data_IF_074050574550
#
_entry.id   IF_074050574550
#
_cell.length_a   1.000
_cell.length_b   1.000
_cell.length_c   1.000
_cell.angle_alpha   90.00
_cell.angle_beta   90.00
_cell.angle_gamma   90.00
#
_symmetry.space_group_name_H-M   'P 1'
#
loop_
_entity.id
_entity.type
_entity.pdbx_description
1 polymer ?
#
# COMPACT_ATOMS: atom_id res chain seq x y z
N UNK A 1 -2.13 -21.12 -0.69
CA UNK A 1 -0.44 -20.63 -0.99
C UNK A 1 0.01 -21.39 -1.97
N UNK A 2 0.56 -22.66 -1.49
CA UNK A 2 1.20 -23.57 -2.03
C UNK A 2 1.01 -23.81 -3.42
N UNK A 3 0.05 -24.19 -3.91
CA UNK A 3 -0.32 -24.42 -5.50
C UNK A 3 -0.49 -22.94 -6.37
N UNK A 4 -1.14 -22.35 -5.68
CA UNK A 4 -0.91 -21.19 -5.90
C UNK A 4 0.51 -19.99 -6.68
N UNK A 5 1.63 -20.38 -5.73
CA UNK A 5 2.51 -19.95 -6.10
C UNK A 5 3.46 -20.76 -6.98
N UNK A 6 3.33 -22.13 -6.87
CA UNK A 6 3.82 -23.32 -7.56
C UNK A 6 3.06 -23.09 -9.37
N UNK A 7 1.79 -22.94 -9.43
CA UNK A 7 1.05 -22.11 -10.62
C UNK A 7 1.62 -20.97 -11.44
N UNK A 8 1.85 -19.88 -10.60
CA UNK A 8 2.67 -18.76 -10.96
C UNK A 8 3.98 -18.52 -11.30
N UNK A 9 4.43 -19.70 -10.43
CA UNK A 9 6.27 -19.48 -11.09
C UNK A 9 6.22 -20.46 -12.05
N UNK A 10 5.39 -21.32 -12.19
CA UNK A 10 5.31 -22.48 -13.49
C UNK A 10 5.16 -20.96 -14.79
N UNK A 11 4.79 -20.42 -14.78
CA UNK A 11 4.64 -18.98 -15.75
C UNK A 11 5.60 -18.23 -16.29
N UNK A 12 6.32 -18.34 -15.29
CA UNK A 12 8.06 -17.22 -15.61
C UNK A 12 8.95 -18.08 -16.43
N UNK A 13 8.67 -18.07 -17.63
CA UNK A 13 9.52 -19.39 -18.93
C UNK A 13 10.35 -17.79 -19.02
N UNK A 14 11.71 -17.72 -18.83
CA UNK A 14 12.66 -17.70 -19.66
C UNK A 14 12.10 -15.80 -20.41
N UNK A 15 11.45 -16.77 -21.59
CA UNK A 15 11.03 -15.57 -23.04
C UNK A 15 9.98 -15.00 -22.90
N UNK A 16 9.30 -14.71 -21.94
CA UNK A 16 8.33 -14.09 -21.45
C UNK A 16 9.11 -13.24 -20.20
N UNK A 17 9.93 -13.46 -19.36
CA UNK A 17 9.85 -12.95 -18.14
C UNK A 17 11.64 -12.49 -18.23
N UNK A 18 12.31 -12.95 -18.83
CA UNK A 18 13.67 -11.90 -18.92
C UNK A 18 13.33 -10.86 -20.57
N UNK A 19 12.14 -9.90 -20.45
CA UNK A 19 11.75 -9.27 -21.38
C UNK A 19 11.93 -7.61 -21.00
N UNK A 20 12.26 -6.57 -21.76
CA UNK A 20 12.64 -4.99 -21.44
C UNK A 20 10.75 -4.46 -21.08
N UNK A 21 9.69 -5.31 -21.16
CA UNK A 21 8.76 -4.99 -20.25
C UNK A 21 8.43 -5.37 -18.99
N UNK A 22 9.03 -6.64 -18.48
CA UNK A 22 9.01 -7.45 -16.97
C UNK A 22 10.01 -5.93 -16.09
N UNK A 23 11.00 -5.59 -17.02
CA UNK A 23 11.63 -4.28 -16.42
C UNK A 23 10.87 -3.09 -16.14
N UNK A 24 9.81 -2.93 -17.12
CA UNK A 24 8.98 -1.38 -17.22
C UNK A 24 7.74 -1.93 -15.91
N UNK A 25 7.26 -3.05 -15.91
CA UNK A 25 6.31 -3.66 -14.84
C UNK A 25 6.84 -3.57 -13.43
N UNK A 26 8.26 -3.61 -12.93
CA UNK A 26 8.85 -3.42 -11.89
C UNK A 26 8.97 -2.00 -11.53
N UNK A 27 9.64 -1.38 -12.27
CA UNK A 27 9.85 0.36 -12.47
C UNK A 27 7.75 0.62 -12.41
N UNK A 28 6.83 0.67 -12.80
CA UNK A 28 6.24 1.34 -12.58
C UNK A 28 5.55 0.68 -11.02
N UNK A 29 6.07 -0.80 -10.97
CA UNK A 29 5.44 -0.90 -9.22
C UNK A 29 5.56 -0.01 -8.64
N UNK A 30 7.16 0.13 -8.25
CA UNK A 30 8.04 0.93 -7.66
C UNK A 30 7.36 2.53 -7.55
N UNK A 31 7.35 3.32 -8.73
CA UNK A 31 6.27 4.84 -8.68
C UNK A 31 5.04 4.40 -8.24
N UNK A 32 3.77 3.54 -8.35
CA UNK A 32 2.60 2.82 -7.90
C UNK A 32 2.74 3.11 -6.25
N UNK A 33 3.47 2.43 -5.90
CA UNK A 33 3.97 2.56 -4.44
C UNK A 33 4.40 3.76 -3.71
N UNK A 34 4.88 4.38 -4.46
CA UNK A 34 5.14 5.59 -3.82
C UNK A 34 4.23 7.11 -4.32
N UNK A 35 3.85 6.81 -5.22
CA UNK A 35 2.36 7.58 -5.48
C UNK A 35 1.21 7.29 -4.39
N UNK A 36 0.60 6.23 -4.39
CA UNK A 36 -0.02 5.66 -3.25
C UNK A 36 0.16 6.01 -1.75
N UNK A 37 1.63 6.04 -1.50
CA UNK A 37 2.07 6.01 -0.22
C UNK A 37 2.25 7.93 0.08
N UNK A 38 2.48 8.65 -0.74
CA UNK A 38 2.47 9.95 -1.08
C UNK A 38 0.53 10.84 -1.10
N UNK A 39 0.00 9.91 -1.69
CA UNK A 39 -1.11 10.11 -1.79
C UNK A 39 -1.94 9.90 -0.54
N UNK A 40 -1.66 9.34 0.26
CA UNK A 40 -2.33 8.59 1.49
C UNK A 40 -1.64 9.61 2.55
N UNK A 41 -0.16 10.05 2.74
CA UNK A 41 -0.08 11.17 3.50
C UNK A 41 -0.91 12.53 3.59
N UNK A 42 -0.81 12.78 2.30
CA UNK A 42 -1.14 13.97 1.32
C UNK A 42 -2.73 14.17 2.16
N UNK A 43 -3.68 12.89 1.78
CA UNK A 43 -5.09 12.35 2.28
C UNK A 43 -5.07 12.70 4.09
N UNK A 44 -4.05 12.42 4.85
CA UNK A 44 -4.28 11.98 6.45
C UNK A 44 -3.80 13.91 6.83
N UNK A 45 -3.26 14.66 5.96
CA UNK A 45 -2.85 15.90 5.98
C UNK A 45 -3.99 16.97 5.90
N UNK A 46 -4.48 16.43 4.99
CA UNK A 46 -5.73 17.36 4.45
C UNK A 46 -6.99 16.94 5.75
N UNK A 47 -7.22 15.52 6.34
CA UNK A 47 -7.63 15.27 7.24
C UNK A 47 -7.46 15.96 8.58
N UNK A 48 -6.02 15.80 8.98
CA UNK A 48 -5.59 16.77 9.70
C UNK A 48 -5.73 18.25 9.73
N UNK A 49 -5.89 18.45 9.33
CA UNK A 49 -6.18 20.40 8.33
C UNK A 49 -8.03 20.79 8.95
N UNK A 50 -8.98 19.86 8.46
CA UNK A 50 -10.13 19.56 8.38
C UNK A 50 -10.19 19.40 10.23
N UNK A 51 -9.88 18.38 10.74
CA UNK A 51 -10.56 17.94 12.30
C UNK A 51 -9.53 18.87 13.17
N UNK A 52 -9.16 19.74 13.01
CA UNK A 52 -8.68 20.36 13.72
C UNK A 52 -6.84 19.64 14.31
N UNK A 53 -6.18 18.73 13.68
CA UNK A 53 -5.28 18.43 14.23
C UNK A 53 -5.33 16.98 14.73
N UNK A 54 -6.31 16.35 15.25
CA UNK A 54 -6.40 14.86 15.60
C UNK A 54 -5.72 13.68 14.63
N UNK A 55 -5.77 13.86 13.38
CA UNK A 55 -4.95 12.42 12.79
C UNK A 55 -3.65 13.19 12.40
N UNK A 56 -3.07 11.88 12.83
CA UNK A 56 -1.22 12.07 12.41
C UNK A 56 -1.24 11.28 11.00
N UNK A 57 -0.50 12.47 10.28
CA UNK A 57 -0.45 11.80 8.57
C UNK A 57 0.46 11.07 8.59
N UNK A 58 1.39 10.66 9.56
CA UNK A 58 1.81 9.29 9.50
C UNK A 58 1.17 7.70 9.17
N UNK A 59 0.05 8.25 9.82
CA UNK A 59 -1.21 7.03 9.58
C UNK A 59 -1.97 7.01 8.15
N UNK A 60 -1.83 8.28 7.13
CA UNK A 60 -1.97 7.77 5.98
C UNK A 60 -1.23 7.20 4.98
N UNK A 61 0.27 6.93 5.11
CA UNK A 61 0.93 6.07 4.74
C UNK A 61 1.07 4.29 4.69
N UNK A 62 0.04 4.46 5.94
CA UNK A 62 -0.07 2.78 6.16
C UNK A 62 -1.11 2.26 5.95
N UNK A 63 -2.44 3.35 4.58
CA UNK A 63 -3.35 2.98 3.76
C UNK A 63 -2.82 2.24 2.63
N UNK A 64 -1.63 1.10 2.09
CA UNK A 64 -0.70 0.85 1.30
C UNK A 64 -1.16 -0.47 2.11
N UNK A 65 -1.79 -1.51 1.26
CA UNK A 65 -2.78 -2.52 1.58
C UNK A 65 -1.85 -3.91 2.08
N UNK A 66 -0.32 -3.53 2.11
CA UNK A 66 1.26 -4.52 3.05
C UNK A 66 0.61 -4.44 4.27
N UNK A 67 -0.52 -5.65 4.63
CA UNK A 67 -0.75 -5.76 5.94
C UNK A 67 0.24 -6.84 6.96
N UNK A 68 0.84 -6.89 7.59
CA UNK A 68 0.41 -5.43 8.78
C UNK A 68 1.73 -5.24 8.83
N UNK A 69 2.72 -5.55 7.88
CA UNK A 69 3.90 -4.50 7.66
C UNK A 69 3.80 -3.34 7.20
N UNK A 70 2.52 -2.47 6.40
CA UNK A 70 3.39 -0.78 6.57
C UNK A 70 2.38 -0.10 7.60
N UNK A 71 1.34 -0.52 8.79
CA UNK A 71 1.55 -0.55 9.77
C UNK A 71 2.25 -0.37 10.62
N UNK A 72 3.21 -1.55 10.80
CA UNK A 72 4.55 -1.40 11.40
C UNK A 72 5.92 -0.21 10.87
N UNK A 73 5.51 -0.14 10.12
CA UNK A 73 6.90 0.76 9.23
C UNK A 73 6.01 2.32 9.69
N UNK A 74 4.82 2.63 9.76
CA UNK A 74 4.42 3.79 10.49
C UNK A 74 4.53 4.11 11.68
N UNK A 75 4.29 3.10 12.47
CA UNK A 75 4.86 2.49 14.25
C UNK A 75 6.55 2.51 13.93
N UNK A 76 7.42 2.55 13.43
CA UNK A 76 8.55 2.60 13.20
C UNK A 76 9.08 4.15 13.46
N UNK A 77 8.68 4.88 11.97
CA UNK A 77 8.87 5.82 12.23
C UNK A 77 8.31 7.27 13.21
N UNK A 78 7.11 6.43 13.21
CA UNK A 78 6.53 7.27 14.43
C UNK A 78 7.53 7.61 16.14
N UNK A 79 8.11 5.98 16.21
CA UNK A 79 8.85 6.06 17.55
C UNK A 79 9.91 6.89 17.31
N UNK A 80 10.25 6.95 15.93
CA UNK A 80 11.80 7.71 15.93
C UNK A 80 11.63 9.08 16.21
N UNK A 81 10.63 9.49 15.94
CA UNK A 81 10.15 10.60 16.23
C UNK A 81 9.54 11.15 17.68
N UNK A 82 9.07 10.60 17.69
CA UNK A 82 8.29 10.38 19.27
C UNK A 82 8.29 8.97 20.44
N UNK A 83 9.07 8.08 21.32
CA UNK A 83 9.44 6.64 21.75
C UNK A 83 8.22 6.92 22.41
N UNK A 84 7.04 7.14 22.90
CA UNK A 84 5.63 7.06 23.71
C UNK A 84 4.59 7.24 22.62
N UNK A 85 4.85 7.56 20.89
CA UNK A 85 4.19 7.09 20.27
C UNK A 85 3.56 6.25 19.33
N UNK A 86 2.73 5.55 20.05
CA UNK A 86 2.08 4.06 19.88
C UNK A 86 0.96 4.04 18.58
N UNK A 87 1.32 4.14 16.77
CA UNK A 87 0.64 4.40 15.93
C UNK A 87 0.03 3.16 15.76
N UNK A 88 0.72 1.29 16.04
CA UNK A 88 0.37 0.93 15.60
C UNK A 88 -1.14 0.31 15.38
N UNK A 89 -1.93 0.29 16.49
CA UNK A 89 -3.63 -0.26 16.69
C UNK A 89 -4.22 1.06 15.54
N UNK A 90 -3.64 2.42 15.76
CA UNK A 90 -4.72 3.02 14.78
C UNK A 90 -4.45 2.96 13.66
N UNK A 91 -3.09 2.59 13.28
CA UNK A 91 -2.19 2.70 11.73
C UNK A 91 -3.22 1.55 10.75
N UNK A 92 -3.76 0.37 11.72
CA UNK A 92 -4.46 -1.20 10.89
C UNK A 92 -5.61 -0.66 10.54
N UNK A 93 -6.10 0.47 11.04
CA UNK A 93 -7.76 1.03 10.18
C UNK A 93 -7.56 1.33 8.81
N UNK A 94 -6.69 2.21 8.31
CA UNK A 94 -6.40 2.95 6.99
C UNK A 94 -5.45 1.29 5.90
N UNK A 95 -4.91 0.52 7.08
CA UNK A 95 -4.51 -0.49 6.28
C UNK A 95 -5.08 -1.65 5.76
N UNK A 96 -6.11 -1.93 6.83
CA UNK A 96 -7.46 -2.41 6.22
C UNK A 96 -8.46 -1.91 5.27
N UNK A 97 -8.31 -1.20 5.06
CA UNK A 97 -9.23 0.27 4.39
C UNK A 97 -8.60 -0.04 2.81
N UNK A 98 -6.86 -0.27 3.04
CA UNK A 98 -6.10 0.07 2.02
C UNK A 98 -6.28 -1.49 1.25
N UNK A 99 -6.53 -2.71 1.58
CA UNK A 99 -7.07 -4.11 1.38
C UNK A 99 -8.38 -3.54 0.24
N UNK A 100 -9.56 -3.41 1.35
CA UNK A 100 -10.63 -3.33 0.22
C UNK A 100 -10.59 -2.28 -0.81
N UNK A 101 -9.68 -1.69 -0.68
CA UNK A 101 -9.85 -0.22 -2.08
C UNK A 101 -9.51 -0.86 -3.20
N UNK A 102 -7.80 -1.86 -3.13
CA UNK A 102 -7.55 -2.23 -3.83
C UNK A 102 -9.02 -3.55 -4.44
N UNK A 103 -9.42 -4.28 -3.81
CA UNK A 103 -10.25 -5.16 -4.34
C UNK A 103 -11.17 -4.51 -5.05
N UNK A 104 -12.09 -2.80 -4.74
CA UNK A 104 -12.76 -2.63 -5.23
C UNK A 104 -12.57 -1.70 -6.70
N UNK A 105 -10.75 -1.22 -6.73
CA UNK A 105 -10.36 -1.17 -7.73
C UNK A 105 -10.56 -1.65 -8.82
N UNK A 106 -9.41 -2.98 -8.35
CA UNK A 106 -9.82 -3.99 -9.45
C UNK A 106 -11.42 -4.80 -9.72
N UNK A 107 -12.37 -4.63 -9.13
CA UNK A 107 -13.91 -4.83 -9.39
C UNK A 107 -14.64 -3.84 -10.53
N UNK A 108 -14.16 -2.23 -10.22
CA UNK A 108 -14.34 -1.52 -11.07
C UNK A 108 -13.51 -1.27 -12.58
N UNK A 109 -12.42 -2.11 -12.52
CA UNK A 109 -11.57 -2.02 -13.34
C UNK A 109 -11.98 -2.99 -13.86
N UNK A 110 -12.37 -4.27 -13.96
CA UNK A 110 -13.03 -5.49 -14.81
C UNK A 110 -14.11 -5.27 -15.06
N UNK A 111 -15.12 -4.74 -14.57
CA UNK A 111 -16.62 -4.19 -15.48
C UNK A 111 -15.71 -2.88 -16.33
N UNK A 112 -14.85 -1.93 -16.12
CA UNK A 112 -14.63 -1.22 -17.45
C UNK A 112 -13.91 -1.66 -18.79
N UNK A 113 -13.29 -2.94 -18.33
CA UNK A 113 -13.09 -3.40 -19.31
C UNK A 113 -13.33 -4.52 -20.05
N UNK A 114 -14.55 -5.25 -19.32
CA UNK A 114 -14.99 -6.38 -19.48
C UNK A 114 -16.31 -5.96 -20.58
#
# INVERSE_FOLDING_TARGET
>A
TIFLATSVGATMQAEYYLTFNTIKIIILGLIAFSFGTAGGVLFAKLLNKITGGKINPLIGAAGVSAVPMAARVAQKVGQEANPSNFLLMHAMGPNVAGVIGTAVAAGVMLTLLQ
#
